data_IF_211666817229
#
_entry.id   IF_211666817229
#
_cell.length_a   1.000
_cell.length_b   1.000
_cell.length_c   1.000
_cell.angle_alpha   90.00
_cell.angle_beta   90.00
_cell.angle_gamma   90.00
#
_symmetry.space_group_name_H-M   'P 1'
#
loop_
_entity.id
_entity.type
_entity.pdbx_description
1 polymer ?
#
# COMPACT_ATOMS: atom_id res chain seq x y z
N UNK A 1 1.00 -0.49 22.99
CA UNK A 1 -0.53 -0.67 22.04
C UNK A 1 0.76 -2.16 21.62
N UNK A 2 0.07 -3.50 21.88
CA UNK A 2 0.16 -5.17 22.18
C UNK A 2 1.23 -5.59 21.02
N UNK A 3 1.97 -4.58 20.26
CA UNK A 3 2.69 -5.03 19.15
C UNK A 3 2.56 -6.13 18.48
N UNK A 4 1.55 -5.87 17.81
CA UNK A 4 1.67 -6.67 16.88
C UNK A 4 1.30 -5.91 15.35
N UNK A 5 2.52 -6.70 14.28
CA UNK A 5 2.43 -5.40 13.20
C UNK A 5 1.04 -5.54 12.02
N UNK A 6 0.34 -4.64 12.34
CA UNK A 6 -0.85 -4.47 11.46
C UNK A 6 0.15 -4.90 9.18
N UNK A 7 -0.79 -5.95 8.91
CA UNK A 7 -0.57 -6.17 7.83
C UNK A 7 -1.76 -6.38 6.49
N UNK A 8 -1.29 -5.22 5.70
CA UNK A 8 -1.69 -5.37 4.01
C UNK A 8 -0.98 -6.10 3.44
N UNK A 9 -1.85 -7.02 2.48
CA UNK A 9 -1.43 -7.86 1.77
C UNK A 9 -2.58 -7.76 0.26
N UNK A 10 -2.25 -7.48 -0.49
CA UNK A 10 -2.58 -7.74 -2.24
C UNK A 10 -2.84 -9.11 -2.88
N UNK A 11 -3.75 -8.80 -4.05
CA UNK A 11 -4.04 -10.06 -4.85
C UNK A 11 -3.88 -9.50 -6.12
N UNK A 12 -3.88 -10.59 -7.05
CA UNK A 12 -4.38 -10.41 -8.57
C UNK A 12 -5.88 -9.68 -8.61
N UNK A 13 -6.90 -9.67 -7.89
CA UNK A 13 -7.93 -9.17 -7.80
C UNK A 13 -8.20 -7.68 -6.89
N UNK A 14 -7.23 -7.74 -6.02
CA UNK A 14 -7.21 -6.36 -5.29
C UNK A 14 -5.48 -5.80 -4.53
N UNK A 15 -5.95 -4.34 -5.38
CA UNK A 15 -5.09 -3.53 -4.85
C UNK A 15 -4.15 -3.39 -3.60
N UNK A 16 -3.39 -3.41 -3.12
CA UNK A 16 -2.91 -3.00 -2.09
C UNK A 16 -2.68 -1.60 -1.03
N UNK A 17 -3.33 -1.15 -0.10
CA UNK A 17 -3.98 0.32 0.54
C UNK A 17 -2.56 0.42 1.46
N UNK A 18 -2.12 0.94 1.50
CA UNK A 18 -0.91 1.57 2.48
C UNK A 18 -1.99 2.72 2.71
N UNK A 19 -2.30 3.08 3.64
CA UNK A 19 -2.89 4.34 4.54
C UNK A 19 -1.87 4.52 5.67
N UNK A 20 -1.60 6.48 5.29
CA UNK A 20 -0.42 7.12 6.20
C UNK A 20 -0.94 8.04 6.69
N UNK A 21 -0.81 8.96 8.04
CA UNK A 21 -0.88 10.22 8.17
C UNK A 21 -0.54 11.00 7.40
N UNK A 22 -0.55 11.92 6.61
CA UNK A 22 -0.29 13.69 6.22
C UNK A 22 0.61 14.24 7.55
N UNK A 23 1.20 15.06 7.61
CA UNK A 23 2.37 16.41 8.07
C UNK A 23 3.05 15.40 9.34
N UNK A 24 2.70 14.50 9.17
CA UNK A 24 3.89 13.09 10.00
C UNK A 24 4.93 12.56 9.42
N UNK A 25 6.34 12.63 9.83
CA UNK A 25 7.09 11.84 9.52
C UNK A 25 7.18 10.18 9.42
N UNK A 26 6.60 9.61 8.13
CA UNK A 26 6.39 7.68 7.64
C UNK A 26 8.11 7.46 7.70
N UNK A 27 8.74 6.66 8.01
CA UNK A 27 10.04 5.67 7.94
C UNK A 27 9.46 4.47 7.44
N UNK A 28 10.25 4.48 6.49
CA UNK A 28 10.04 3.05 5.53
C UNK A 28 11.42 2.20 5.38
N UNK A 29 11.10 0.93 5.90
CA UNK A 29 11.75 0.24 6.42
C UNK A 29 11.71 -1.19 4.79
N UNK A 30 12.51 -1.27 3.75
CA UNK A 30 12.05 -2.12 2.76
C UNK A 30 12.92 -2.96 2.43
N UNK A 31 11.86 -4.33 2.62
CA UNK A 31 12.60 -5.57 2.18
C UNK A 31 11.92 -6.48 1.25
N UNK A 32 12.46 -6.98 0.02
CA UNK A 32 12.21 -8.11 -0.70
C UNK A 32 12.25 -9.63 -0.28
N UNK A 33 10.82 -9.92 -0.19
CA UNK A 33 11.23 -12.26 -0.03
C UNK A 33 12.12 -12.61 -1.31
N UNK A 34 11.93 -12.34 -2.26
CA UNK A 34 12.15 -12.70 -3.64
C UNK A 34 13.51 -12.27 -4.81
N UNK A 35 12.41 -11.52 -5.91
CA UNK A 35 13.60 -10.33 -6.33
C UNK A 35 13.93 -8.77 -6.19
N UNK A 36 14.65 -8.32 -6.66
CA UNK A 36 14.39 -7.13 -6.64
C UNK A 36 13.70 -6.53 -7.02
N UNK A 37 12.73 -5.17 -5.99
CA UNK A 37 11.64 -4.87 -6.80
C UNK A 37 12.29 -2.69 -6.50
N UNK A 38 11.50 -2.35 -6.90
CA UNK A 38 11.55 -0.80 -6.79
C UNK A 38 9.85 -0.05 -5.98
N UNK A 39 10.11 0.30 -4.87
CA UNK A 39 9.22 1.27 -4.21
C UNK A 39 9.33 2.29 -4.54
N UNK A 40 8.02 3.04 -5.81
CA UNK A 40 8.01 3.66 -6.14
C UNK A 40 6.90 4.73 -5.94
N UNK A 41 6.28 5.79 -5.72
CA UNK A 41 5.31 6.42 -5.43
C UNK A 41 5.56 8.19 -6.06
N UNK A 42 4.96 7.97 -7.84
CA UNK A 42 5.78 9.34 -9.16
C UNK A 42 5.62 10.31 -7.73
N UNK A 43 4.48 11.12 -6.85
CA UNK A 43 4.32 12.06 -6.51
C UNK A 43 5.22 12.51 -5.35
N UNK A 44 5.83 11.07 -5.05
CA UNK A 44 6.55 11.25 -4.01
C UNK A 44 8.13 12.03 -4.54
N UNK A 45 8.32 12.00 -5.73
CA UNK A 45 9.80 12.28 -6.52
C UNK A 45 10.74 11.66 -5.99
N UNK A 46 10.38 10.62 -5.47
CA UNK A 46 11.47 9.70 -4.87
C UNK A 46 11.26 8.17 -4.82
N UNK A 47 11.52 7.40 -5.34
CA UNK A 47 12.26 5.64 -5.39
C UNK A 47 13.37 5.46 -4.67
N UNK A 48 13.13 3.93 -4.13
CA UNK A 48 14.05 3.26 -3.56
C UNK A 48 13.85 1.88 -3.84
N UNK A 49 14.98 0.89 -4.15
CA UNK A 49 15.21 -0.38 -5.36
C UNK A 49 14.86 -0.90 -3.62
N UNK A 50 14.36 -2.55 -3.77
CA UNK A 50 14.03 -3.40 -2.75
C UNK A 50 14.87 -4.86 -3.19
N UNK A 51 15.90 -4.32 -1.74
CA UNK A 51 16.12 -5.72 -2.58
C UNK A 51 15.92 -6.80 -1.19
N UNK A 52 16.12 -8.23 -1.83
CA UNK A 52 16.51 -9.31 -0.85
C UNK A 52 17.86 -9.32 0.00
N UNK A 53 17.54 -9.29 1.35
CA UNK A 53 18.71 -9.81 1.92
C UNK A 53 19.77 -8.05 2.42
N UNK A 54 19.17 -6.54 2.35
CA UNK A 54 19.74 -5.42 2.31
C UNK A 54 21.02 -5.52 2.64
N UNK A 55 21.13 -5.98 3.87
CA UNK A 55 21.91 -6.01 4.99
C UNK A 55 23.37 -6.64 4.43
N UNK A 56 23.18 -7.52 3.49
CA UNK A 56 24.30 -8.26 2.87
C UNK A 56 24.95 -7.88 1.73
N UNK A 57 23.97 -6.96 0.93
CA UNK A 57 24.13 -6.36 -0.23
C UNK A 57 25.03 -4.58 -0.34
N UNK A 58 25.31 -4.36 1.39
CA UNK A 58 25.04 -2.81 1.68
C UNK A 58 24.98 -1.92 1.66
N UNK A 59 23.11 -2.39 0.65
CA UNK A 59 22.04 -1.41 0.59
C UNK A 59 21.52 -0.37 1.49
N UNK A 60 21.53 0.81 1.81
CA UNK A 60 20.20 1.20 2.64
C UNK A 60 19.20 1.13 2.21
N UNK A 61 18.09 0.55 3.01
CA UNK A 61 16.58 0.00 2.45
C UNK A 61 15.51 0.71 3.26
N UNK A 62 15.86 2.28 3.54
CA UNK A 62 15.22 3.02 4.51
C UNK A 62 15.17 4.17 3.82
N UNK A 63 14.15 4.75 4.08
CA UNK A 63 14.03 6.08 4.14
C UNK A 63 12.53 7.10 4.58
N UNK A 64 12.61 8.28 5.24
CA UNK A 64 11.70 8.89 5.56
C UNK A 64 10.97 10.02 4.54
N UNK A 65 9.94 10.39 4.42
CA UNK A 65 9.38 11.37 3.98
C UNK A 65 8.18 12.22 4.65
N UNK A 66 7.36 12.96 4.91
CA UNK A 66 6.53 13.97 4.86
C UNK A 66 5.59 14.17 4.20
N UNK A 67 4.24 13.31 4.03
CA UNK A 67 2.84 13.55 3.10
C UNK A 67 2.07 14.95 3.43
N UNK A 68 2.57 15.45 2.70
CA UNK A 68 1.79 16.93 3.29
C UNK A 68 0.13 17.99 2.75
N UNK A 69 -0.31 16.73 1.62
CA UNK A 69 -1.27 16.65 1.14
C UNK A 69 -2.44 15.12 0.94
N UNK A 70 -3.59 15.60 1.64
CA UNK A 70 -4.77 14.41 1.92
C UNK A 70 -4.87 13.68 0.49
N UNK A 71 -4.85 12.56 0.08
CA UNK A 71 -6.14 12.24 -1.46
C UNK A 71 -4.68 10.64 -0.95
N UNK A 72 -5.18 10.42 -2.57
CA UNK A 72 -4.90 8.95 -2.98
C UNK A 72 -3.37 9.24 -4.19
N UNK A 73 -2.61 8.19 -4.05
CA UNK A 73 -1.22 8.44 -4.84
C UNK A 73 -1.10 7.29 -5.47
N UNK A 74 -0.94 6.59 -6.12
CA UNK A 74 -0.19 5.61 -6.94
C UNK A 74 1.15 5.24 -6.94
N UNK A 75 1.00 3.90 -6.24
CA UNK A 75 2.40 3.53 -6.01
C UNK A 75 2.91 2.39 -7.53
N UNK A 76 3.69 1.95 -8.03
CA UNK A 76 3.87 1.16 -8.99
C UNK A 76 5.54 0.13 -8.56
N UNK A 77 6.02 -0.66 -8.90
CA UNK A 77 7.04 -1.27 -8.71
C UNK A 77 7.77 -0.57 -10.42
N UNK A 78 8.99 0.00 -10.00
CA UNK A 78 10.02 0.41 -11.14
C UNK A 78 10.66 -0.08 -11.21
N UNK A 79 11.56 -1.42 -10.76
CA UNK A 79 12.63 -2.47 -11.05
C UNK A 79 12.02 -3.83 -11.78
N UNK A 80 12.52 -4.27 -12.64
CA UNK A 80 11.78 -5.66 -13.89
C UNK A 80 11.92 -6.68 -12.10
N UNK A 81 10.93 -7.31 -12.25
CA UNK A 81 11.00 -8.52 -11.05
C UNK A 81 10.38 -9.65 -11.92
N UNK A 82 9.73 -9.96 -12.94
CA UNK A 82 9.59 -10.76 -14.17
C UNK A 82 7.98 -10.42 -14.45
N UNK A 83 6.95 -11.49 -15.16
CA UNK A 83 6.17 -11.03 -16.17
C UNK A 83 5.14 -10.27 -15.73
N UNK A 84 4.87 -10.51 -14.22
CA UNK A 84 3.94 -9.49 -14.21
C UNK A 84 4.37 -8.48 -13.25
N UNK A 85 5.54 -7.75 -13.31
CA UNK A 85 5.95 -6.78 -13.23
C UNK A 85 5.08 -5.26 -13.40
N UNK A 86 4.70 -5.27 -14.61
CA UNK A 86 3.24 -3.69 -14.66
C UNK A 86 1.80 -3.84 -13.95
N UNK A 87 1.75 -5.49 -13.26
CA UNK A 87 1.04 -5.59 -12.45
C UNK A 87 1.05 -4.93 -11.18
N UNK A 88 1.87 -5.05 -10.68
CA UNK A 88 2.45 -4.43 -9.44
C UNK A 88 1.96 -3.28 -8.79
N UNK A 89 1.09 -2.78 -8.75
CA UNK A 89 0.63 -1.55 -8.98
C UNK A 89 0.30 -1.83 -6.78
N UNK A 90 0.25 -0.40 -6.01
CA UNK A 90 -0.25 -0.17 -4.80
C UNK A 90 -0.85 0.53 -5.10
N UNK A 91 -1.15 1.34 -4.05
CA UNK A 91 -1.99 2.81 -3.35
C UNK A 91 -1.25 2.75 -2.33
N UNK A 92 -0.98 4.60 -2.49
CA UNK A 92 -0.89 4.79 -1.29
C UNK A 92 -2.13 5.91 -0.35
N UNK A 93 -3.27 5.83 0.90
CA UNK A 93 -3.48 6.65 0.94
C UNK A 93 -3.54 7.21 1.92
N UNK A 94 -3.41 8.81 1.60
CA UNK A 94 -3.21 9.69 2.52
C UNK A 94 -4.26 10.32 3.78
N UNK A 95 -4.51 10.52 5.18
CA UNK A 95 -5.28 10.76 5.66
C UNK A 95 -4.72 12.01 6.43
N UNK A 96 -5.60 13.01 6.95
CA UNK A 96 -5.51 13.82 8.09
C UNK A 96 -5.21 12.77 9.26
N UNK A 97 -4.51 13.25 9.99
CA UNK A 97 -3.47 12.38 11.16
C UNK A 97 -5.33 11.69 12.42
N UNK A 98 -6.15 13.03 12.59
CA UNK A 98 -7.55 12.23 13.26
C UNK A 98 -8.17 11.09 12.48
N UNK A 99 -8.45 11.35 11.37
CA UNK A 99 -9.01 10.33 10.47
C UNK A 99 -7.73 8.85 10.71
N UNK A 100 -6.87 8.77 10.28
CA UNK A 100 -5.85 8.15 10.73
C UNK A 100 -5.35 7.30 12.28
N UNK A 101 -5.63 7.94 13.17
CA UNK A 101 -5.97 7.23 14.28
C UNK A 101 -6.95 6.53 14.42
N UNK A 102 -8.58 7.34 13.76
CA UNK A 102 -9.25 6.16 13.82
C UNK A 102 -9.41 5.11 13.11
N UNK A 103 -8.66 4.86 12.01
CA UNK A 103 -8.61 3.65 10.63
C UNK A 103 -7.55 3.26 11.72
N UNK A 104 -6.24 3.60 12.89
CA UNK A 104 -5.48 2.56 13.04
C UNK A 104 -6.59 1.88 14.22
N UNK A 105 -7.38 2.56 14.84
CA UNK A 105 -8.27 2.03 16.12
C UNK A 105 -9.21 0.77 15.45
N UNK A 106 -9.71 0.78 14.01
CA UNK A 106 -10.20 -0.17 13.35
C UNK A 106 -9.01 -1.54 13.12
N UNK A 107 -7.63 -1.09 12.88
CA UNK A 107 -7.15 -2.35 11.83
C UNK A 107 -6.63 -2.71 12.95
N UNK A 108 -6.68 -2.55 14.43
CA UNK A 108 -5.77 -3.28 16.09
C UNK A 108 -7.57 -3.89 16.16
N UNK A 109 -8.52 -4.04 15.98
CA UNK A 109 -9.36 -4.62 16.49
C UNK A 109 -10.22 -5.96 15.77
N UNK A 110 -10.45 -6.58 16.00
CA UNK A 110 -11.01 -7.55 14.98
C UNK A 110 -12.72 -7.35 14.36
N UNK A 111 -12.74 -7.51 13.51
CA UNK A 111 -14.26 -7.46 12.83
C UNK A 111 -15.29 -8.41 13.75
N UNK A 112 -16.42 -8.24 14.24
CA UNK A 112 -17.62 -8.67 15.18
C UNK A 112 -17.85 -9.89 13.85
N UNK A 113 -18.06 -9.63 12.41
CA UNK A 113 -18.97 -10.41 11.52
C UNK A 113 -17.98 -11.53 11.32
N UNK A 114 -16.23 -11.15 11.15
CA UNK A 114 -15.18 -12.12 10.08
C UNK A 114 -14.69 -12.72 11.25
N UNK A 115 -14.54 -12.22 12.34
CA UNK A 115 -13.45 -12.99 13.75
C UNK A 115 -12.07 -12.38 13.61
N UNK A 116 -11.98 -11.98 12.18
CA UNK A 116 -10.33 -11.49 11.72
C UNK A 116 -10.36 -10.01 12.29
N UNK A 117 -8.63 -9.61 12.01
CA UNK A 117 -8.52 -8.37 12.41
C UNK A 117 -8.78 -7.41 10.93
N UNK A 118 -10.09 -6.16 11.28
CA UNK A 118 -9.85 -5.43 9.74
C UNK A 118 -9.19 -4.74 8.78
N UNK A 119 -9.08 -5.35 7.43
CA UNK A 119 -8.64 -5.02 6.19
C UNK A 119 -8.64 -3.94 6.66
N UNK A 120 -7.71 -2.97 5.25
CA UNK A 120 -7.62 -1.71 5.18
C UNK A 120 -9.05 -1.10 4.38
N UNK A 121 -9.42 -2.43 3.26
CA UNK A 121 -10.67 -2.00 2.96
C UNK A 121 -11.63 -1.74 3.69
N UNK A 122 -12.11 -2.72 4.79
CA UNK A 122 -12.95 -2.57 5.74
C UNK A 122 -13.35 -1.79 6.93
N UNK A 123 -11.72 -0.99 7.04
CA UNK A 123 -11.83 -0.34 8.30
C UNK A 123 -11.73 1.25 7.10
N UNK A 124 -11.64 1.14 6.14
CA UNK A 124 -11.75 2.59 5.39
C UNK A 124 -13.09 2.79 4.89
N UNK A 125 -13.97 1.53 4.85
CA UNK A 125 -15.46 1.60 4.79
C UNK A 125 -16.19 2.06 5.32
N UNK A 126 -15.92 1.53 6.72
CA UNK A 126 -16.21 2.58 8.63
C UNK A 126 -16.40 3.79 8.81
N UNK A 127 -15.00 4.44 8.22
CA UNK A 127 -14.80 5.89 8.05
C UNK A 127 -15.54 6.50 7.86
N UNK A 128 -16.43 6.47 6.59
CA UNK A 128 -17.33 7.04 6.17
C UNK A 128 -17.44 8.63 5.91
N UNK A 129 -15.33 8.76 5.54
CA UNK A 129 -15.09 9.80 4.91
C UNK A 129 -15.08 10.55 3.29
N UNK A 130 -16.03 9.63 2.42
CA UNK A 130 -16.39 9.96 1.21
C UNK A 130 -15.03 9.62 0.72
N UNK A 131 -14.88 9.74 -1.14
CA UNK A 131 -13.41 9.65 -1.90
C UNK A 131 -12.27 9.61 -1.06
N UNK A 132 -12.29 10.13 0.31
CA UNK A 132 -10.60 10.28 0.80
C UNK A 132 -10.95 8.73 1.32
N UNK A 133 -12.28 7.66 2.11
CA UNK A 133 -11.83 6.41 2.80
C UNK A 133 -12.76 5.53 1.51
N UNK A 134 -12.70 5.87 0.06
CA UNK A 134 -12.53 4.48 -0.51
C UNK A 134 -12.39 3.34 -0.30
N UNK A 135 -12.97 2.49 -0.29
CA UNK A 135 -12.17 1.08 0.39
C UNK A 135 -11.63 0.08 -0.43
N UNK A 136 -11.36 0.86 -1.84
CA UNK A 136 -10.45 0.34 -3.17
C UNK A 136 -9.93 1.23 -3.61
N UNK A 137 -8.82 1.28 -4.28
CA UNK A 137 -7.79 2.04 -4.81
C UNK A 137 -8.58 2.63 -5.87
N UNK A 138 -8.46 3.76 -5.89
CA UNK A 138 -8.89 5.29 -6.83
C UNK A 138 -7.94 5.39 -7.85
N UNK A 139 -6.82 4.92 -7.82
CA UNK A 139 -5.33 5.61 -8.83
C UNK A 139 -5.32 4.85 -9.66
N UNK A 140 -5.52 3.71 -9.61
CA UNK A 140 -5.48 2.17 -10.31
C UNK A 140 -6.45 1.18 -10.22
N UNK A 141 -6.18 0.08 -10.72
CA UNK A 141 -7.14 -0.69 -11.10
C UNK A 141 -6.23 -2.44 -11.38
N UNK A 142 -6.77 -3.45 -10.83
CA UNK A 142 -6.20 -4.78 -10.56
C UNK A 142 -6.29 -5.66 -12.22
N UNK A 143 -5.24 -5.63 -12.71
CA UNK A 143 -4.56 -6.34 -14.05
C UNK A 143 -6.09 -7.57 -13.71
N UNK A 144 -6.60 -7.50 -15.24
CA UNK A 144 -7.82 -8.58 -15.95
C UNK A 144 -6.48 -9.87 -16.39
N UNK A 145 -6.74 -11.03 -15.26
CA UNK A 145 -5.79 -11.92 -15.42
C UNK A 145 -6.16 -12.91 -16.32
N UNK A 146 -7.45 -13.26 -16.66
CA UNK A 146 -8.24 -13.75 -17.57
C UNK A 146 -7.54 -13.64 -19.20
N UNK A 147 -7.00 -14.41 -19.73
CA UNK A 147 -6.38 -14.27 -21.08
C UNK A 147 -7.45 -14.23 -22.47
N UNK A 148 -8.77 -15.07 -21.97
CA UNK A 148 -9.75 -14.75 -23.16
C UNK A 148 -10.46 -13.45 -23.13
N UNK A 149 -10.54 -12.25 -21.81
CA UNK A 149 -10.80 -11.33 -21.92
C UNK A 149 -10.17 -10.38 -22.79
N UNK A 150 -9.12 -10.36 -23.24
CA UNK A 150 -8.63 -9.59 -24.33
C UNK A 150 -9.00 -10.97 -25.99
N UNK A 151 -10.08 -10.11 -25.82
CA UNK A 151 -10.45 -10.63 -27.51
C UNK A 151 -9.81 -8.88 -28.32
N UNK A 152 -8.69 -9.22 -29.44
CA UNK A 152 -7.85 -8.09 -29.87
C UNK A 152 -9.08 -7.48 -30.62
N UNK A 153 -9.33 -6.16 -30.53
CA UNK A 153 -9.77 -5.35 -31.14
C UNK A 153 -9.03 -5.08 -32.72
#
# INVERSE_FOLDING_TARGET
ADGQPVRTVGSSSRIPLLVLPTTKWVQYNLRSTDVIHSFWVPQFNFKRDVFPSPEKNNQDSSFQNVIEEQGAFVGRCAELCGIYHSMMNFEVRALPPDLFAKYMALRVKDNATTGKPYTAEEALAELHCGDLCNPVATTTHPFNTDRTARTGS
#
